data_IF_242723584080
#
_entry.id   IF_242723584080
#
_cell.length_a   1.000
_cell.length_b   1.000
_cell.length_c   1.000
_cell.angle_alpha   90.00
_cell.angle_beta   90.00
_cell.angle_gamma   90.00
#
_symmetry.space_group_name_H-M   'P 1'
#
loop_
_entity.id
_entity.type
_entity.pdbx_description
1 polymer ?
#
# COMPACT_ATOMS: atom_id res chain seq x y z
N UNK A 1 -6.40 23.89 -3.55
CA UNK A 1 -5.73 22.27 -3.20
C UNK A 1 -5.07 22.41 -2.59
N UNK A 2 -5.46 21.24 -1.04
CA UNK A 2 -4.84 21.21 0.05
C UNK A 2 -3.50 21.19 -0.68
N UNK A 3 -2.70 21.75 -0.10
CA UNK A 3 -1.61 21.65 -0.09
C UNK A 3 -0.90 19.90 0.46
N UNK A 4 0.30 19.54 -0.18
CA UNK A 4 0.36 18.33 0.72
C UNK A 4 1.34 18.86 2.25
N UNK A 5 1.23 19.64 2.62
CA UNK A 5 1.64 20.18 3.35
C UNK A 5 0.44 20.44 4.56
N UNK A 6 -0.39 21.26 3.99
CA UNK A 6 -1.33 20.86 4.96
C UNK A 6 -2.40 19.42 5.41
N UNK A 7 -2.29 18.55 4.36
CA UNK A 7 -3.06 17.50 4.46
C UNK A 7 -1.80 16.86 5.69
N UNK A 8 -0.60 16.97 5.65
CA UNK A 8 -0.03 16.38 6.92
C UNK A 8 0.25 17.02 8.00
N UNK A 9 0.05 18.10 8.19
CA UNK A 9 -0.70 19.14 9.42
C UNK A 9 -2.00 18.59 9.91
N UNK A 10 -2.81 18.51 9.14
CA UNK A 10 -4.17 18.14 9.56
C UNK A 10 -4.41 17.02 10.46
N UNK A 11 -3.51 15.45 9.39
CA UNK A 11 -3.14 14.23 10.10
C UNK A 11 -2.16 14.20 11.24
N UNK A 12 -1.55 14.89 11.95
CA UNK A 12 -0.99 15.31 13.02
C UNK A 12 -1.80 15.86 14.01
N UNK A 13 -2.35 16.51 13.46
CA UNK A 13 -3.96 16.78 14.82
C UNK A 13 -4.49 15.90 15.03
N UNK A 14 -4.99 15.41 14.20
CA UNK A 14 -6.28 14.05 13.90
C UNK A 14 -5.80 12.90 14.68
N UNK A 15 -4.57 12.11 14.49
CA UNK A 15 -3.66 11.15 14.85
C UNK A 15 -2.37 11.46 15.45
N UNK A 16 -2.72 12.10 16.70
CA UNK A 16 -1.02 12.44 17.42
C UNK A 16 -0.33 11.09 17.75
N UNK A 17 -0.34 10.22 17.34
CA UNK A 17 1.01 8.92 17.80
C UNK A 17 2.33 9.44 17.26
N UNK A 18 2.97 8.90 17.65
CA UNK A 18 4.82 9.43 17.73
C UNK A 18 5.17 8.91 16.08
N UNK A 19 5.00 8.02 16.19
CA UNK A 19 5.30 7.14 14.69
C UNK A 19 4.49 8.21 13.43
N UNK A 20 3.13 8.67 13.44
CA UNK A 20 2.68 9.08 12.18
C UNK A 20 2.87 10.69 12.30
N UNK A 21 3.43 11.13 13.32
CA UNK A 21 3.90 12.42 13.54
C UNK A 21 5.00 13.06 12.77
N UNK A 22 6.15 11.62 13.03
CA UNK A 22 7.19 11.50 12.49
C UNK A 22 6.89 11.57 11.31
N UNK A 23 6.44 10.68 10.75
CA UNK A 23 5.97 10.39 9.70
C UNK A 23 5.66 11.45 8.34
N UNK A 24 4.55 11.92 9.14
CA UNK A 24 4.21 13.71 8.57
C UNK A 24 5.17 14.91 8.39
N UNK A 25 6.21 14.80 9.47
CA UNK A 25 7.20 15.76 9.37
C UNK A 25 8.68 15.22 8.26
N UNK A 26 8.72 14.40 8.09
CA UNK A 26 9.68 13.55 6.96
C UNK A 26 9.20 14.50 6.04
N UNK A 27 7.95 13.80 5.53
CA UNK A 27 7.13 13.86 4.24
C UNK A 27 6.97 15.54 3.86
N UNK A 28 6.51 16.23 4.74
CA UNK A 28 6.61 17.70 4.77
C UNK A 28 7.92 18.71 4.51
N UNK A 29 9.07 18.06 5.13
CA UNK A 29 10.51 18.51 5.27
C UNK A 29 10.78 18.11 3.56
N UNK A 30 10.81 16.82 3.17
CA UNK A 30 11.58 16.50 2.01
C UNK A 30 10.94 15.55 0.66
N UNK A 31 9.74 15.68 0.76
CA UNK A 31 8.75 14.74 -0.15
C UNK A 31 8.71 15.17 -1.41
N UNK A 32 9.88 14.39 -2.59
CA UNK A 32 10.18 14.72 -3.68
C UNK A 32 9.19 13.67 -4.96
N UNK A 33 8.59 12.56 -4.29
CA UNK A 33 7.95 11.66 -5.04
C UNK A 33 9.18 10.85 -5.97
N UNK A 34 9.63 11.59 -6.40
CA UNK A 34 11.26 10.37 -6.84
C UNK A 34 12.33 9.70 -6.19
N UNK A 35 11.78 9.46 -4.81
CA UNK A 35 12.31 8.87 -4.17
C UNK A 35 12.11 7.43 -3.51
N UNK A 36 12.43 6.49 -3.26
CA UNK A 36 11.65 4.80 -2.96
C UNK A 36 11.12 5.99 -1.31
N UNK A 37 12.37 5.99 -0.71
CA UNK A 37 12.32 6.57 1.14
C UNK A 37 11.01 7.43 1.38
N UNK A 38 10.68 8.41 -0.08
CA UNK A 38 9.52 9.64 0.18
C UNK A 38 7.88 8.32 0.06
N UNK A 39 8.05 6.88 -0.96
CA UNK A 39 7.31 6.39 -1.37
C UNK A 39 6.86 5.72 -0.30
N UNK A 40 7.86 5.14 0.51
CA UNK A 40 7.87 4.25 1.72
C UNK A 40 7.28 4.90 2.97
N UNK A 41 7.62 6.23 2.92
CA UNK A 41 7.38 6.66 4.26
C UNK A 41 5.25 7.03 3.79
N UNK A 42 5.14 7.72 2.71
CA UNK A 42 3.47 7.72 2.33
C UNK A 42 2.94 6.23 2.74
N UNK A 43 3.24 5.36 1.66
CA UNK A 43 2.56 4.05 1.89
C UNK A 43 2.43 4.00 3.31
N UNK A 44 3.58 4.09 4.43
CA UNK A 44 4.00 3.81 5.81
C UNK A 44 2.43 4.33 6.73
N UNK A 45 2.22 5.36 6.23
CA UNK A 45 1.50 7.04 6.90
C UNK A 45 0.12 5.71 6.65
N UNK A 46 -0.15 5.42 5.28
CA UNK A 46 -1.55 5.29 4.97
C UNK A 46 -2.12 3.97 5.67
N UNK A 47 -1.03 2.77 5.52
CA UNK A 47 -1.39 2.04 6.46
C UNK A 47 -1.32 2.14 7.81
N UNK A 48 -0.37 2.88 8.34
CA UNK A 48 -0.52 3.20 9.99
C UNK A 48 -2.11 3.99 10.45
N UNK A 49 -2.34 5.09 9.86
CA UNK A 49 -3.56 5.67 9.46
C UNK A 49 -4.85 4.54 9.46
N UNK A 50 -4.77 3.59 8.58
CA UNK A 50 -5.70 2.39 8.62
C UNK A 50 -5.73 1.56 9.37
N UNK A 51 -4.70 1.09 10.08
CA UNK A 51 -4.47 0.33 11.60
C UNK A 51 -5.10 1.26 12.65
N UNK A 52 -4.76 2.32 12.89
CA UNK A 52 -5.17 3.39 13.90
C UNK A 52 -6.95 3.36 13.81
N UNK A 53 -7.57 2.82 12.71
CA UNK A 53 -8.84 3.58 12.15
C UNK A 53 -9.01 4.59 11.35
N UNK A 54 -8.17 5.64 11.45
CA UNK A 54 -8.36 6.56 10.56
C UNK A 54 -8.23 6.84 9.12
N UNK A 55 -9.53 6.13 8.66
CA UNK A 55 -10.10 5.41 7.27
C UNK A 55 -10.04 6.99 6.45
N UNK A 56 -10.47 7.60 6.86
CA UNK A 56 -10.85 9.07 5.81
C UNK A 56 -9.09 9.93 5.42
N UNK A 57 -8.37 9.98 6.42
CA UNK A 57 -6.67 10.21 6.84
C UNK A 57 -6.01 9.26 5.87
N UNK A 58 -6.34 7.55 5.77
CA UNK A 58 -5.55 7.22 5.08
C UNK A 58 -6.26 6.62 3.42
N UNK A 59 -7.04 7.14 3.19
CA UNK A 59 -7.61 7.79 1.49
C UNK A 59 -7.25 8.78 1.12
N UNK A 60 -6.79 10.06 2.29
CA UNK A 60 -6.84 11.23 1.80
C UNK A 60 -5.39 11.47 1.40
N UNK A 61 -4.39 10.26 1.86
CA UNK A 61 -3.03 10.45 2.09
C UNK A 61 -3.04 9.50 0.41
N UNK A 62 -3.62 8.11 0.63
CA UNK A 62 -3.54 7.86 -1.20
C UNK A 62 -3.98 8.84 -2.25
N UNK A 63 -5.44 9.58 -2.03
CA UNK A 63 -5.79 10.18 -3.00
C UNK A 63 -4.69 11.46 -3.64
N UNK A 64 -3.98 11.51 -2.04
CA UNK A 64 -2.58 12.72 -2.52
C UNK A 64 -2.07 12.24 -3.50
N UNK A 65 -1.62 10.83 -3.98
CA UNK A 65 -0.53 10.35 -4.96
C UNK A 65 -1.31 9.95 -6.19
N UNK A 66 -3.05 10.46 -6.16
CA UNK A 66 -3.69 9.76 -8.03
C UNK A 66 -3.03 10.93 -8.94
N UNK A 67 -2.52 12.29 -8.75
CA UNK A 67 -2.20 13.38 -9.74
C UNK A 67 -0.91 13.79 -9.24
N UNK A 68 0.33 12.92 -8.84
CA UNK A 68 1.69 13.06 -9.06
C UNK A 68 2.18 12.87 -9.83
N UNK A 69 3.18 13.34 -10.54
CA UNK A 69 3.68 12.79 -11.85
C UNK A 69 4.99 11.83 -10.90
N UNK A 70 4.67 10.60 -10.82
CA UNK A 70 5.96 9.82 -10.56
C UNK A 70 6.98 8.96 -11.44
N UNK A 71 8.17 8.86 -11.36
CA UNK A 71 9.34 8.69 -11.83
C UNK A 71 8.59 7.30 -12.86
N UNK A 72 8.99 7.45 -14.12
CA UNK A 72 8.97 6.16 -15.31
C UNK A 72 8.77 4.99 -14.19
N UNK A 73 7.93 4.28 -14.83
CA UNK A 73 7.76 2.81 -15.01
C UNK A 73 8.98 1.62 -14.25
N UNK A 74 9.82 2.49 -14.73
CA UNK A 74 11.22 1.38 -14.21
C UNK A 74 11.92 1.74 -12.66
N UNK A 75 11.29 2.62 -12.60
CA UNK A 75 11.82 3.14 -10.44
C UNK A 75 10.77 2.08 -9.59
N UNK A 76 11.07 1.14 -9.56
CA UNK A 76 10.24 0.08 -8.89
C UNK A 76 10.26 0.29 -7.68
N UNK A 77 11.14 0.39 -7.29
CA UNK A 77 11.05 0.79 -5.29
C UNK A 77 10.29 2.05 -5.39
N UNK A 78 9.63 3.12 -6.01
CA UNK A 78 9.04 3.96 -6.07
C UNK A 78 7.47 3.47 -6.34
N UNK A 79 7.47 2.57 -7.34
CA UNK A 79 5.68 2.19 -7.66
C UNK A 79 5.32 0.85 -6.41
N UNK A 80 6.45 0.08 -5.91
CA UNK A 80 6.36 -0.65 -5.05
C UNK A 80 5.13 -0.33 -4.21
N UNK A 81 5.41 1.12 -3.75
CA UNK A 81 4.77 1.62 -2.51
C UNK A 81 3.72 2.20 -2.96
N UNK A 82 3.90 2.86 -3.86
CA UNK A 82 2.72 3.33 -4.61
C UNK A 82 1.48 2.70 -5.03
N UNK A 83 1.48 1.39 -5.47
CA UNK A 83 0.63 0.91 -5.98
C UNK A 83 0.04 -0.23 -4.71
N UNK A 84 1.04 -0.57 -3.71
CA UNK A 84 0.77 -1.22 -2.20
C UNK A 84 0.03 -0.68 -1.45
N UNK A 85 -0.22 1.28 -1.39
CA UNK A 85 -1.13 2.24 -1.33
C UNK A 85 -2.09 2.33 -1.43
N UNK A 86 -2.32 2.21 -3.52
CA UNK A 86 -3.37 2.12 -4.04
C UNK A 86 -4.51 1.10 -3.81
N UNK A 87 -3.70 -0.56 -3.42
CA UNK A 87 -4.36 -1.61 -2.90
C UNK A 87 -5.11 -1.63 -1.68
N UNK A 88 -4.66 -0.44 -0.59
CA UNK A 88 -5.13 -0.25 0.31
C UNK A 88 -6.24 0.43 0.31
N UNK A 89 -6.01 1.91 -0.30
CA UNK A 89 -7.57 2.73 -1.22
C UNK A 89 -8.78 1.53 -1.93
N UNK A 90 -8.13 0.68 -2.58
CA UNK A 90 -9.30 -0.73 -3.32
C UNK A 90 -9.69 -1.53 -1.98
N UNK A 91 -9.13 -1.64 -0.87
CA UNK A 91 -9.43 -2.30 0.59
C UNK A 91 -10.77 -1.70 1.17
N UNK A 92 -10.31 -0.12 1.34
CA UNK A 92 -11.22 0.25 2.05
C UNK A 92 -12.24 0.30 1.32
N UNK A 93 -12.32 1.37 -0.05
CA UNK A 93 -13.39 1.08 -0.89
C UNK A 93 -14.59 0.17 -1.15
N UNK A 94 -13.96 -1.13 -1.19
CA UNK A 94 -14.69 -2.29 -0.99
C UNK A 94 -15.10 -2.73 0.14
N UNK A 95 -14.91 -2.30 1.30
CA UNK A 95 -15.58 -2.13 3.08
C UNK A 95 -16.68 -1.06 3.19
N UNK A 96 -16.46 0.07 2.12
CA UNK A 96 -17.12 0.53 2.06
C UNK A 96 -18.71 0.62 1.19
N UNK A 97 -18.50 -0.54 0.13
CA UNK A 97 -19.46 -0.75 -0.52
C UNK A 97 -19.06 0.19 -1.69
N UNK A 98 -18.12 0.49 -2.31
CA UNK A 98 -17.74 1.57 -3.61
C UNK A 98 -17.13 0.92 -4.42
N UNK A 99 -17.76 0.13 -4.97
CA UNK A 99 -17.02 -0.59 -5.92
C UNK A 99 -16.73 -0.61 -7.43
N UNK A 100 -17.07 0.56 -7.68
CA UNK A 100 -16.81 0.96 -8.80
C UNK A 100 -15.30 1.87 -8.84
N UNK A 101 -15.67 3.12 -7.49
CA UNK A 101 -14.33 3.34 -7.18
C UNK A 101 -13.42 2.67 -7.36
N UNK A 102 -13.44 1.63 -6.71
CA UNK A 102 -12.15 0.32 -6.30
C UNK A 102 -11.91 -0.09 -7.77
N UNK A 103 -12.67 -0.44 -8.51
CA UNK A 103 -12.39 -0.52 -10.19
C UNK A 103 -11.73 -0.16 -10.65
N UNK A 104 -12.09 1.75 -10.72
CA UNK A 104 -11.02 2.45 -11.56
C UNK A 104 -9.72 2.45 -10.90
N UNK A 105 -9.42 1.89 -9.83
CA UNK A 105 -8.45 2.22 -8.61
C UNK A 105 -7.30 1.00 -9.29
N UNK A 106 -8.26 -0.23 -9.54
CA UNK A 106 -7.79 -1.48 -9.82
C UNK A 106 -7.14 -1.45 -10.84
N UNK A 107 -7.75 -1.17 -12.17
CA UNK A 107 -7.61 -0.79 -13.63
C UNK A 107 -6.25 -0.19 -13.51
N UNK A 108 -6.49 1.37 -12.89
CA UNK A 108 -5.18 2.41 -12.84
C UNK A 108 -3.71 1.63 -12.39
N UNK A 109 -3.57 0.92 -11.40
CA UNK A 109 -2.46 -0.35 -11.02
C UNK A 109 -2.48 -1.44 -12.14
N UNK A 110 -3.30 -1.95 -12.16
CA UNK A 110 -3.25 -2.85 -14.09
C UNK A 110 -2.28 -2.25 -15.12
N UNK A 111 -2.83 -1.00 -15.58
CA UNK A 111 -2.19 -0.29 -16.23
C UNK A 111 -1.02 0.39 -15.84
N UNK A 112 -0.53 0.48 -14.68
CA UNK A 112 0.48 0.89 -14.50
C UNK A 112 1.47 -0.44 -14.59
N UNK A 113 1.77 -1.69 -13.84
CA UNK A 113 1.94 -2.84 -14.07
C UNK A 113 2.16 -3.06 -16.00
N UNK A 114 1.29 -3.07 -16.90
CA UNK A 114 1.36 -3.66 -18.14
C UNK A 114 1.86 -2.36 -19.01
N UNK A 115 2.30 -1.10 -18.46
CA UNK A 115 2.85 0.05 -19.16
C UNK A 115 4.30 -0.52 -19.23
N UNK A 116 4.75 -0.49 -21.29
CA UNK A 116 5.79 -0.68 -21.32
C UNK A 116 7.11 0.31 -20.70
N UNK A 117 8.34 -0.57 -20.58
CA UNK A 117 9.61 0.67 -20.84
C UNK A 117 10.17 1.11 -21.92
N UNK A 118 11.24 1.81 -21.74
CA UNK A 118 11.41 2.37 -23.50
C UNK A 118 11.80 1.66 -24.31
N UNK A 119 12.30 0.63 -23.93
CA UNK A 119 13.13 -0.48 -24.55
C UNK A 119 12.37 -2.14 -25.10
N UNK A 120 10.61 -2.24 -24.45
CA UNK A 120 9.86 -2.92 -23.98
C UNK A 120 8.84 -2.97 -25.33
N UNK A 121 7.94 -3.88 -25.91
CA UNK A 121 6.48 -4.01 -26.49
C UNK A 121 5.55 -4.06 -25.40
N UNK A 122 4.81 -3.84 -25.79
CA UNK A 122 3.11 -3.75 -24.96
C UNK A 122 2.66 -5.21 -24.91
N UNK A 123 3.49 -6.36 -25.58
CA UNK A 123 3.47 -7.54 -25.58
C UNK A 123 4.20 -7.83 -24.17
N UNK A 124 5.33 -7.77 -24.65
CA UNK A 124 6.46 -8.57 -23.38
C UNK A 124 6.15 -7.05 -22.23
N UNK A 125 5.22 -6.21 -22.15
CA UNK A 125 5.21 -5.67 -20.77
C UNK A 125 4.16 -6.90 -19.98
N UNK A 126 2.83 -7.01 -20.73
CA UNK A 126 1.88 -7.37 -20.78
C UNK A 126 2.29 -8.99 -19.73
N UNK A 127 3.07 -9.49 -20.84
CA UNK A 127 3.56 -10.73 -20.33
C UNK A 127 4.17 -10.98 -18.30
N UNK A 128 5.28 -9.25 -18.86
CA UNK A 128 5.70 -9.95 -17.31
C UNK A 128 4.94 -9.31 -16.18
N UNK A 129 3.14 -8.61 -16.97
CA UNK A 129 2.71 -8.34 -15.56
C UNK A 129 1.92 -9.38 -14.63
N UNK A 130 1.56 -10.57 -16.21
CA UNK A 130 0.88 -11.80 -15.98
C UNK A 130 1.27 -12.06 -14.88
N UNK A 131 3.21 -12.42 -15.35
CA UNK A 131 3.88 -13.48 -14.61
C UNK A 131 4.33 -12.37 -13.47
N UNK A 132 4.17 -11.94 -12.51
CA UNK A 132 4.01 -10.94 -11.76
C UNK A 132 2.68 -11.20 -10.46
N UNK A 133 1.67 -11.40 -11.47
CA UNK A 133 0.71 -11.51 -10.51
C UNK A 133 0.36 -12.78 -10.30
N UNK A 134 1.71 -13.84 -10.69
CA UNK A 134 1.67 -15.49 -10.02
C UNK A 134 2.44 -15.65 -9.17
N UNK A 135 3.07 -14.41 -8.91
CA UNK A 135 4.67 -14.42 -8.35
C UNK A 135 4.10 -14.61 -6.56
N UNK A 136 2.82 -14.50 -6.02
CA UNK A 136 2.81 -13.98 -4.79
C UNK A 136 1.84 -14.99 -4.42
N UNK A 137 2.17 -15.54 -3.31
CA UNK A 137 0.99 -16.45 -2.73
C UNK A 137 0.48 -16.56 -1.17
N UNK A 138 0.05 -17.08 -0.99
CA UNK A 138 -1.05 -16.70 0.40
C UNK A 138 -0.07 -17.00 1.44
N UNK A 139 0.85 -18.37 1.67
CA UNK A 139 1.83 -18.24 2.57
C UNK A 139 2.80 -17.43 2.40
N UNK A 140 3.35 -16.61 1.41
CA UNK A 140 4.52 -16.19 1.50
C UNK A 140 4.65 -14.55 2.01
N UNK A 141 2.92 -14.09 1.99
CA UNK A 141 2.31 -12.89 2.01
C UNK A 141 2.54 -13.02 3.25
N UNK A 142 2.12 -13.37 4.33
CA UNK A 142 1.92 -13.62 5.75
C UNK A 142 3.19 -12.99 6.55
N UNK A 143 4.63 -13.43 5.76
CA UNK A 143 5.90 -13.59 6.66
C UNK A 143 5.63 -14.35 8.11
N UNK A 144 4.81 -15.44 8.25
CA UNK A 144 4.81 -16.01 9.32
C UNK A 144 5.97 -16.59 9.77
N UNK A 145 7.19 -17.31 8.69
CA UNK A 145 8.65 -17.75 9.45
C UNK A 145 9.55 -16.75 9.97
N UNK A 146 9.38 -15.44 8.86
CA UNK A 146 9.81 -14.17 9.49
C UNK A 146 9.58 -13.66 11.25
N UNK A 147 8.68 -13.60 11.36
CA UNK A 147 7.41 -13.21 12.60
C UNK A 147 8.36 -14.55 13.50
N UNK A 148 8.34 -15.93 13.74
CA UNK A 148 8.43 -16.69 14.29
C UNK A 148 10.11 -17.43 14.92
N UNK A 149 10.86 -16.42 13.91
CA UNK A 149 12.17 -16.54 14.05
C UNK A 149 13.12 -15.47 14.51
N UNK A 150 12.16 -14.20 14.84
CA UNK A 150 12.79 -13.19 15.11
C UNK A 150 11.69 -12.43 15.91
N UNK A 151 11.63 -12.70 17.34
CA UNK A 151 10.38 -11.82 17.84
C UNK A 151 10.35 -10.84 18.27
N UNK A 152 11.59 -9.79 18.34
CA UNK A 152 12.27 -8.49 18.06
C UNK A 152 11.21 -7.42 17.07
N UNK A 153 11.46 -7.90 15.94
CA UNK A 153 11.07 -7.83 14.72
C UNK A 153 9.61 -8.21 14.44
N UNK A 154 9.12 -9.02 15.00
CA UNK A 154 7.80 -9.60 14.74
C UNK A 154 6.77 -8.76 14.10
N UNK A 155 6.28 -7.44 14.94
CA UNK A 155 5.59 -6.30 14.39
C UNK A 155 6.06 -5.63 13.21
N UNK A 156 7.10 -5.28 13.10
CA UNK A 156 7.91 -4.75 11.71
C UNK A 156 7.54 -5.67 10.51
N UNK A 157 7.17 -6.99 11.17
CA UNK A 157 7.22 -7.79 10.19
C UNK A 157 6.02 -7.94 9.19
N UNK A 158 5.06 -8.06 10.13
CA UNK A 158 3.50 -8.32 10.59
C UNK A 158 2.78 -6.74 9.74
N UNK A 159 3.78 -5.61 9.77
CA UNK A 159 4.01 -4.30 9.34
C UNK A 159 3.56 -4.41 7.64
N UNK A 160 4.82 -5.08 7.50
CA UNK A 160 5.57 -4.99 6.06
C UNK A 160 4.14 -6.44 5.61
N UNK A 161 3.92 -7.75 5.81
CA UNK A 161 3.07 -8.32 5.51
C UNK A 161 1.58 -7.87 5.00
N UNK A 162 1.30 -6.76 5.92
CA UNK A 162 0.07 -5.93 5.36
C UNK A 162 -0.14 -5.51 4.21
N UNK A 163 1.56 -5.23 3.87
CA UNK A 163 1.59 -4.14 2.49
C UNK A 163 1.24 -5.20 1.35
N UNK A 164 1.93 -6.38 1.47
CA UNK A 164 1.40 -7.52 0.57
C UNK A 164 0.02 -8.39 0.32
N UNK A 165 -0.68 -8.28 1.62
CA UNK A 165 -1.71 -9.46 1.97
C UNK A 165 -3.38 -8.30 1.35
N UNK A 166 -2.92 -6.79 1.58
CA UNK A 166 -3.74 -5.67 0.97
C UNK A 166 -3.21 -5.21 -0.09
N UNK A 167 -2.55 -4.65 -0.55
CA UNK A 167 -1.98 -3.44 -1.29
C UNK A 167 -2.04 -5.08 -2.39
N UNK A 168 -1.37 -6.32 -2.86
CA UNK A 168 -2.14 -7.04 -3.68
C UNK A 168 -3.32 -8.30 -3.59
N UNK A 169 -3.67 -8.22 -2.39
CA UNK A 169 -4.55 -9.33 -2.20
C UNK A 169 -5.98 -8.50 -2.36
N UNK A 170 -5.94 -7.17 -2.03
CA UNK A 170 -7.55 -6.83 -2.32
C UNK A 170 -8.09 -6.21 -3.64
N UNK A 171 -6.80 -6.43 -4.56
CA UNK A 171 -7.15 -6.25 -6.17
C UNK A 171 -7.68 -6.84 -7.22
N UNK A 172 -7.66 -8.14 -6.46
CA UNK A 172 -7.95 -9.64 -7.35
C UNK A 172 -7.20 -9.74 -8.78
N UNK A 173 -6.41 -8.86 -8.46
CA UNK A 173 -5.34 -9.21 -9.69
C UNK A 173 -4.30 -10.46 -10.24
N UNK A 174 -4.02 -11.10 -8.01
CA UNK A 174 -3.17 -11.86 -8.07
C UNK A 174 -4.13 -13.28 -7.38
N UNK A 175 -4.18 -14.21 -8.62
CA UNK A 175 -4.66 -15.41 -8.81
C UNK A 175 -5.07 -15.98 -7.63
N UNK A 176 -3.84 -16.80 -7.02
CA UNK A 176 -3.27 -17.06 -5.21
C UNK A 176 -3.89 -16.90 -4.26
N UNK A 177 -3.85 -15.29 -4.33
CA UNK A 177 -4.24 -14.40 -3.30
C UNK A 177 -5.94 -14.60 -3.15
N UNK A 178 -6.72 -14.49 -4.66
CA UNK A 178 -8.12 -14.11 -4.54
C UNK A 178 -8.75 -15.35 -4.17
N UNK A 179 -7.90 -16.42 -4.79
CA UNK A 179 -8.60 -17.44 -4.26
C UNK A 179 -8.20 -17.84 -2.72
N UNK A 180 -7.63 -17.35 -1.64
CA UNK A 180 -7.72 -17.50 -0.50
C UNK A 180 -7.91 -16.21 0.48
N UNK A 181 -8.94 -15.66 -0.40
CA UNK A 181 -9.10 -14.11 0.36
C UNK A 181 -10.22 -13.76 1.74
N UNK A 182 -10.82 -15.28 1.63
CA UNK A 182 -11.36 -15.54 3.08
C UNK A 182 -10.35 -15.69 3.65
N UNK A 183 -9.31 -16.23 4.23
CA UNK A 183 -8.21 -16.80 4.68
C UNK A 183 -7.28 -15.03 5.03
N UNK A 184 -7.31 -15.07 4.03
CA UNK A 184 -6.52 -13.63 4.16
C UNK A 184 -6.82 -12.16 5.11
N UNK A 185 -7.98 -12.42 4.77
CA UNK A 185 -8.92 -11.21 5.41
C UNK A 185 -8.82 -11.13 6.94
N UNK A 186 -8.60 -12.88 7.18
CA UNK A 186 -8.90 -13.06 8.89
C UNK A 186 -7.68 -12.78 9.28
N UNK A 187 -6.49 -13.01 8.50
CA UNK A 187 -5.05 -12.65 8.99
C UNK A 187 -4.68 -10.91 8.85
N UNK A 188 -5.11 -10.47 7.88
CA UNK A 188 -5.35 -8.98 7.92
C UNK A 188 -5.80 -8.23 9.05
N UNK A 189 -6.88 -9.00 9.87
CA UNK A 189 -7.69 -8.50 10.92
C UNK A 189 -7.19 -8.81 12.63
N UNK A 190 -6.61 -9.95 12.01
CA UNK A 190 -5.38 -10.45 13.18
C UNK A 190 -4.21 -9.43 13.12
N UNK A 191 -3.42 -8.88 12.51
CA UNK A 191 -2.40 -8.20 12.10
C UNK A 191 -2.56 -6.65 13.24
N UNK A 192 -3.79 -6.38 12.05
CA UNK A 192 -4.10 -5.09 12.53
C UNK A 192 -4.12 -4.99 14.11
N UNK A 193 -5.47 -6.22 14.44
CA UNK A 193 -5.67 -5.83 16.05
C UNK A 193 -4.27 -6.06 16.50
N UNK A 194 -3.08 -6.83 15.97
CA UNK A 194 -1.87 -6.82 16.65
C UNK A 194 -1.01 -5.67 17.11
N UNK A 195 -1.01 -4.82 15.88
CA UNK A 195 -0.02 -3.79 15.31
C UNK A 195 -0.81 -2.25 16.18
N UNK A 196 -2.77 -2.45 16.27
CA UNK A 196 -3.26 -1.14 16.79
C UNK A 196 -3.01 -0.95 17.95
N UNK A 197 -2.34 -1.62 19.00
CA UNK A 197 -2.32 -1.88 20.40
C UNK A 197 -0.73 -1.50 20.39
N UNK A 198 0.03 -1.17 19.44
CA UNK A 198 1.64 -0.63 19.06
C UNK A 198 1.15 0.99 20.13
N UNK A 199 2.41 1.32 20.93
CA UNK A 199 2.62 2.54 21.92
C UNK A 199 3.03 3.40 20.63
#
# INVERSE_FOLDING_TARGET
METGKELFESIMNSCPRKKVVSLCKKLIKKCSFNSGEDARNLCSLGYRLFIYGHIDEALAVSRYTHNVPFPGRGVFNVWTFILCLWGLEVFILKAQGKYEEADVRIKSIDYIHAQPLADESAEESRKDADELYLTFTYPDVLRRKNIDEDSHYANECRFTALFKMIGYGATGLYPNLSAHWEELQQDINNYVSILSKEK
#
